data_IF_210143706152
#
_entry.id   IF_210143706152
#
_cell.length_a   1.000
_cell.length_b   1.000
_cell.length_c   1.000
_cell.angle_alpha   90.00
_cell.angle_beta   90.00
_cell.angle_gamma   90.00
#
_symmetry.space_group_name_H-M   'P 1'
#
loop_
_entity.id
_entity.type
_entity.pdbx_description
1 polymer ?
#
# COMPACT_ATOMS: atom_id res chain seq x y z
N UNK A 1 -24.83 -2.54 6.46
CA UNK A 1 -23.53 -2.62 6.70
C UNK A 1 -22.39 -1.77 6.19
N UNK A 2 -21.26 -1.28 6.84
CA UNK A 2 -20.55 -0.29 5.70
C UNK A 2 -19.83 -0.80 4.37
N UNK A 3 -19.45 -0.54 3.51
CA UNK A 3 -18.31 -1.26 2.79
C UNK A 3 -17.53 -1.36 3.45
N UNK A 4 -16.82 -1.07 4.41
CA UNK A 4 -15.60 -1.68 5.48
C UNK A 4 -16.02 -2.35 5.80
N UNK A 5 -17.60 -2.79 7.22
CA UNK A 5 -18.07 -3.75 7.44
C UNK A 5 -17.85 -5.58 6.54
N UNK A 6 -18.39 -5.04 5.80
CA UNK A 6 -18.55 -6.28 4.29
C UNK A 6 -17.61 -6.56 3.59
N UNK A 7 -16.23 -5.84 3.44
CA UNK A 7 -15.16 -5.94 3.34
C UNK A 7 -14.10 -7.06 4.92
N UNK A 8 -14.26 -6.57 5.73
CA UNK A 8 -13.58 -6.91 6.63
C UNK A 8 -14.38 -8.43 6.91
N UNK A 9 -15.43 -8.85 6.81
CA UNK A 9 -16.62 -10.00 7.15
C UNK A 9 -16.33 -10.96 6.15
N UNK A 10 -16.10 -10.47 4.33
CA UNK A 10 -15.71 -11.04 3.01
C UNK A 10 -14.40 -11.61 3.41
N UNK A 11 -13.09 -10.80 4.24
CA UNK A 11 -11.55 -11.29 4.20
C UNK A 11 -11.39 -12.15 4.77
N UNK A 12 -12.19 -12.11 6.42
CA UNK A 12 -12.31 -12.68 7.15
C UNK A 12 -12.77 -14.44 6.82
N UNK A 13 -13.99 -14.35 6.49
CA UNK A 13 -14.26 -15.95 5.29
C UNK A 13 -13.60 -16.26 4.36
N UNK A 14 -12.61 -15.31 3.48
CA UNK A 14 -11.76 -16.14 2.47
C UNK A 14 -10.30 -15.58 2.91
N UNK A 15 -9.76 -16.25 4.68
CA UNK A 15 -8.56 -16.43 4.75
C UNK A 15 -7.86 -17.58 3.63
N UNK A 16 -6.43 -17.56 3.29
CA UNK A 16 -5.73 -18.00 2.73
C UNK A 16 -5.58 -19.87 3.63
N UNK A 17 -5.88 -21.12 2.82
CA UNK A 17 -5.97 -22.08 3.17
C UNK A 17 -4.95 -23.07 2.82
N UNK A 18 -4.18 -23.60 4.07
CA UNK A 18 -3.04 -24.10 3.90
C UNK A 18 -2.93 -25.64 4.43
N UNK A 19 -3.68 -26.37 3.85
CA UNK A 19 -4.13 -27.46 4.48
C UNK A 19 -2.87 -28.61 4.07
N UNK A 20 -2.50 -29.19 5.57
CA UNK A 20 -1.28 -29.95 6.19
C UNK A 20 -1.56 -30.45 7.16
N UNK A 21 -0.58 -31.50 7.61
CA UNK A 21 -0.66 -32.25 8.58
C UNK A 21 -0.71 -31.82 9.89
N UNK A 22 0.04 -30.33 9.82
CA UNK A 22 -0.11 -29.15 11.51
C UNK A 22 -0.67 -27.75 11.05
N UNK A 23 -1.53 -27.46 11.51
CA UNK A 23 -2.29 -26.32 11.19
C UNK A 23 -1.12 -24.80 11.55
N UNK A 24 0.14 -24.81 11.89
CA UNK A 24 0.85 -23.33 12.51
C UNK A 24 1.30 -22.79 11.09
N UNK A 25 1.36 -22.93 9.75
CA UNK A 25 1.41 -21.95 8.57
C UNK A 25 0.41 -21.45 8.16
N UNK A 26 -0.94 -22.38 8.06
CA UNK A 26 -2.04 -21.77 7.87
C UNK A 26 -2.56 -20.17 8.94
N UNK A 27 -2.15 -20.78 10.05
CA UNK A 27 -2.72 -19.48 11.37
C UNK A 27 -1.51 -18.50 10.90
N UNK A 28 -0.31 -18.58 10.45
CA UNK A 28 0.56 -17.72 10.45
C UNK A 28 0.00 -16.95 9.42
N UNK A 29 -0.71 -17.28 8.08
CA UNK A 29 -0.82 -16.65 6.85
C UNK A 29 -2.28 -15.91 7.35
N UNK A 30 -2.55 -16.08 8.36
CA UNK A 30 -4.29 -15.48 8.65
C UNK A 30 -3.52 -14.46 9.62
N UNK A 31 -2.56 -14.27 10.53
CA UNK A 31 -2.41 -13.36 12.15
C UNK A 31 -1.94 -11.55 10.97
N UNK A 32 -1.78 -11.61 9.55
CA UNK A 32 -1.44 -9.83 9.73
C UNK A 32 -2.88 -9.52 8.78
N UNK A 33 -3.30 -10.55 8.23
CA UNK A 33 -4.58 -10.13 7.93
C UNK A 33 -5.71 -9.58 8.72
N UNK A 34 -5.33 -10.49 9.27
CA UNK A 34 -6.75 -10.10 10.69
C UNK A 34 -6.37 -9.16 11.76
N UNK A 35 -5.08 -8.70 11.92
CA UNK A 35 -4.36 -7.57 12.50
C UNK A 35 -5.06 -6.26 12.54
N UNK A 36 -6.32 -6.40 11.29
CA UNK A 36 -6.90 -5.05 11.43
C UNK A 36 -6.45 -3.85 10.41
N UNK A 37 -6.86 -2.74 10.35
CA UNK A 37 -5.88 -1.67 9.55
C UNK A 37 -7.44 -1.00 8.67
N UNK A 38 -7.08 0.14 8.02
CA UNK A 38 -7.54 1.13 7.39
C UNK A 38 -8.60 0.37 6.07
N UNK A 39 -7.87 -0.67 6.09
CA UNK A 39 -8.02 -1.25 4.31
C UNK A 39 -8.49 -0.39 3.48
N UNK A 40 -7.55 1.18 3.05
CA UNK A 40 -7.55 1.94 2.30
C UNK A 40 -7.50 1.58 0.86
N UNK A 41 -6.76 0.73 0.51
CA UNK A 41 -6.24 0.56 -0.72
C UNK A 41 -8.22 -0.41 -1.35
N UNK A 42 -8.31 -1.52 -0.44
CA UNK A 42 -9.57 -2.23 -0.80
C UNK A 42 -10.67 -0.90 -0.98
N UNK A 43 -11.01 -0.32 0.04
CA UNK A 43 -11.84 0.74 -0.17
C UNK A 43 -12.06 1.63 -1.04
N UNK A 44 -10.67 1.41 -1.79
CA UNK A 44 -10.82 2.91 -2.81
C UNK A 44 -11.34 1.80 -4.05
N UNK A 45 -11.09 0.85 -4.45
CA UNK A 45 -11.56 -0.29 -5.13
C UNK A 45 -12.94 -0.78 -5.65
N UNK A 46 -13.17 -0.96 -4.39
CA UNK A 46 -14.73 -1.35 -3.74
C UNK A 46 -15.84 0.34 -3.62
N UNK A 47 -14.86 1.19 -3.42
CA UNK A 47 -15.67 2.58 -3.35
C UNK A 47 -15.74 3.21 -4.94
N UNK A 48 -15.04 3.11 -5.64
CA UNK A 48 -15.12 3.12 -7.32
C UNK A 48 -16.51 2.22 -7.80
N UNK A 49 -16.40 0.97 -7.62
CA UNK A 49 -17.14 0.04 -8.36
C UNK A 49 -18.88 0.35 -7.64
N UNK A 50 -18.68 0.58 -6.36
CA UNK A 50 -20.22 0.79 -5.40
C UNK A 50 -20.70 1.81 -6.22
N UNK A 51 -19.81 3.23 -6.37
CA UNK A 51 -20.45 4.27 -6.60
C UNK A 51 -20.51 4.49 -8.18
N UNK A 52 -20.65 3.36 -9.38
CA UNK A 52 -20.95 3.06 -10.52
C UNK A 52 -21.72 2.22 -10.83
N UNK A 53 -21.34 0.90 -10.58
CA UNK A 53 -21.97 0.16 -10.55
C UNK A 53 -22.21 -1.09 -8.82
N UNK A 54 -22.81 -0.27 -8.61
CA UNK A 54 -23.36 -1.36 -7.27
C UNK A 54 -23.58 -2.77 -7.45
N UNK A 55 -24.00 -3.55 -7.94
CA UNK A 55 -24.62 -4.87 -8.95
C UNK A 55 -22.94 -5.65 -8.80
N UNK A 56 -21.72 -4.85 -9.70
CA UNK A 56 -20.37 -5.46 -9.10
C UNK A 56 -19.77 -5.55 -7.98
N UNK A 57 -20.47 -5.01 -6.58
CA UNK A 57 -19.46 -4.95 -5.51
C UNK A 57 -18.94 -6.26 -5.29
N UNK A 58 -19.97 -6.94 -4.85
CA UNK A 58 -19.89 -8.36 -4.47
C UNK A 58 -18.72 -9.24 -5.25
N UNK A 59 -18.87 -9.24 -6.59
CA UNK A 59 -17.80 -9.71 -7.61
C UNK A 59 -16.69 -8.95 -7.36
N UNK A 60 -16.10 -7.85 -7.28
CA UNK A 60 -15.03 -6.77 -7.24
C UNK A 60 -14.25 -7.73 -5.46
N UNK A 61 -15.38 -8.12 -4.60
CA UNK A 61 -14.44 -8.33 -3.06
C UNK A 61 -13.08 -8.90 -3.17
N UNK A 62 -13.28 -10.12 -4.02
CA UNK A 62 -11.76 -10.98 -4.36
C UNK A 62 -10.99 -10.03 -5.11
N UNK A 63 -10.85 -9.25 -6.07
CA UNK A 63 -10.16 -8.93 -6.24
C UNK A 63 -9.62 -7.74 -5.35
N UNK A 64 -10.41 -7.07 -4.67
CA UNK A 64 -10.03 -6.06 -3.20
C UNK A 64 -8.92 -7.06 -2.21
N UNK A 65 -9.67 -8.13 -1.96
CA UNK A 65 -8.52 -9.32 -0.98
C UNK A 65 -7.36 -9.44 -1.78
N UNK A 66 -7.64 -9.74 -2.77
CA UNK A 66 -5.75 -9.65 -3.55
C UNK A 66 -5.22 -8.73 -3.43
N UNK A 67 -5.64 -7.19 -3.70
CA UNK A 67 -5.27 -6.14 -3.62
C UNK A 67 -4.40 -6.20 -1.64
N UNK A 68 -5.09 -6.60 -0.94
CA UNK A 68 -4.94 -6.28 0.60
C UNK A 68 -3.95 -7.67 0.74
N UNK A 69 -4.14 -8.57 0.39
CA UNK A 69 -2.84 -9.42 0.63
C UNK A 69 -1.63 -9.33 -0.56
N UNK A 70 -1.53 -8.64 -1.58
CA UNK A 70 -0.49 -8.13 -2.11
C UNK A 70 0.10 -7.00 -0.87
N UNK A 71 -0.47 -5.94 -0.39
CA UNK A 71 -0.50 -4.81 0.88
C UNK A 71 -0.05 -5.66 2.26
N UNK A 72 -0.89 -6.51 2.37
CA UNK A 72 0.23 -7.41 3.37
C UNK A 72 1.30 -8.25 3.90
N UNK A 73 1.48 -8.43 2.36
CA UNK A 73 2.89 -9.27 2.46
C UNK A 73 4.11 -8.07 2.27
N UNK A 74 3.66 -7.18 1.66
CA UNK A 74 4.88 -6.27 1.78
C UNK A 74 5.28 -5.59 3.10
N UNK A 75 3.86 -5.85 4.15
CA UNK A 75 4.61 -5.10 5.38
C UNK A 75 5.40 -6.19 5.96
N UNK A 76 4.84 -7.56 6.21
CA UNK A 76 5.57 -8.85 6.40
C UNK A 76 6.83 -8.76 6.40
N UNK A 77 7.33 -8.36 4.70
CA UNK A 77 8.46 -8.41 4.57
C UNK A 77 9.28 -7.34 4.96
N UNK A 78 8.52 -5.92 5.15
CA UNK A 78 9.35 -4.56 5.64
C UNK A 78 9.53 -4.93 6.90
N UNK A 79 8.35 -5.63 7.97
CA UNK A 79 8.96 -5.62 9.51
C UNK A 79 10.19 -6.21 9.65
N UNK A 80 10.48 -7.56 8.60
CA UNK A 80 11.47 -8.38 8.77
C UNK A 80 13.24 -7.60 9.60
N UNK A 81 14.16 -8.18 10.21
CA UNK A 81 15.38 -7.72 10.29
C UNK A 81 16.27 -7.13 9.56
N UNK A 82 16.27 -7.70 8.49
CA UNK A 82 16.84 -7.32 7.18
C UNK A 82 16.41 -5.92 6.99
N UNK A 83 15.12 -5.34 7.18
CA UNK A 83 14.32 -4.37 7.06
C UNK A 83 14.12 -3.58 7.62
N UNK A 84 12.93 -2.97 8.42
CA UNK A 84 12.58 -2.02 9.74
C UNK A 84 12.92 -2.66 10.88
N UNK A 85 13.04 -4.42 10.78
CA UNK A 85 13.50 -4.94 12.29
C UNK A 85 11.92 -4.59 13.46
N UNK A 86 10.82 -4.58 12.92
CA UNK A 86 9.74 -4.00 13.46
C UNK A 86 9.16 -5.20 14.34
N UNK A 87 9.17 -4.95 15.76
CA UNK A 87 8.87 -5.89 17.11
C UNK A 87 7.50 -5.66 16.69
N UNK A 88 6.46 -5.02 16.42
CA UNK A 88 4.97 -3.96 16.29
C UNK A 88 4.46 -4.05 14.82
N UNK A 89 2.98 -4.61 14.97
CA UNK A 89 3.07 -3.77 13.49
C UNK A 89 0.81 -3.15 13.63
N UNK A 90 0.73 -2.01 13.93
CA UNK A 90 -0.91 -2.12 13.91
C UNK A 90 -1.30 -2.74 15.60
N UNK A 91 -0.43 -2.74 16.46
CA UNK A 91 -0.66 -2.98 18.01
C UNK A 91 -0.40 -4.63 18.12
N UNK A 92 -0.04 -5.18 17.12
CA UNK A 92 -0.09 -6.93 17.19
C UNK A 92 1.37 -6.98 16.80
N UNK A 93 2.11 -7.85 17.27
CA UNK A 93 3.32 -8.24 16.91
C UNK A 93 3.71 -8.91 15.78
N UNK A 94 4.75 -8.54 15.51
CA UNK A 94 5.03 -9.04 13.94
C UNK A 94 5.18 -10.39 13.68
N UNK A 95 4.96 -10.68 12.13
CA UNK A 95 5.03 -12.23 12.29
C UNK A 95 6.15 -13.32 12.34
N UNK A 96 7.96 -12.43 12.21
CA UNK A 96 8.86 -12.47 12.44
C UNK A 96 9.31 -12.88 13.90
N UNK A 97 8.48 -11.75 15.22
CA UNK A 97 8.08 -12.15 16.42
C UNK A 97 7.67 -13.36 16.99
N UNK A 98 6.51 -13.22 16.13
CA UNK A 98 5.76 -14.51 16.51
C UNK A 98 5.99 -15.84 16.19
N UNK A 99 6.28 -15.98 15.24
CA UNK A 99 6.84 -17.12 15.11
C UNK A 99 8.42 -17.34 15.06
N UNK A 100 8.81 -16.59 13.34
CA UNK A 100 10.05 -17.03 13.02
C UNK A 100 10.63 -15.85 11.83
N UNK A 101 11.56 -15.56 11.48
CA UNK A 101 12.06 -15.00 9.99
C UNK A 101 11.58 -16.11 8.62
N UNK A 102 12.14 -17.39 8.99
CA UNK A 102 11.72 -17.92 7.56
C UNK A 102 9.92 -18.48 7.72
N UNK A 103 9.24 -18.31 8.31
CA UNK A 103 7.45 -18.30 8.86
C UNK A 103 7.55 -16.89 8.06
N UNK A 104 7.75 -16.48 8.65
CA UNK A 104 7.67 -14.86 7.89
C UNK A 104 7.86 -14.56 6.66
N UNK A 105 8.85 -14.52 6.23
CA UNK A 105 9.29 -14.66 4.77
C UNK A 105 8.81 -15.82 4.03
N UNK A 106 8.19 -16.96 4.27
CA UNK A 106 7.06 -17.40 3.11
C UNK A 106 6.41 -17.44 3.21
N UNK A 107 5.25 -16.90 4.30
CA UNK A 107 4.05 -16.44 4.57
C UNK A 107 3.79 -15.01 3.64
N UNK A 108 4.66 -14.32 3.76
CA UNK A 108 4.85 -13.03 2.45
C UNK A 108 4.99 -14.00 1.22
N UNK A 109 5.83 -14.31 0.65
CA UNK A 109 6.42 -14.70 -0.51
C UNK A 109 4.21 -15.96 -0.62
N UNK A 110 3.68 -16.25 0.09
CA UNK A 110 2.71 -17.29 -0.25
C UNK A 110 1.47 -16.01 -0.76
N UNK A 111 1.54 -14.96 0.37
CA UNK A 111 0.34 -13.71 0.25
C UNK A 111 0.67 -13.32 -1.15
N UNK A 112 1.99 -13.14 -1.38
CA UNK A 112 2.44 -12.56 -2.56
C UNK A 112 1.29 -13.26 -4.22
N UNK A 113 1.49 -14.20 -4.26
CA UNK A 113 1.34 -15.48 -5.15
C UNK A 113 0.09 -15.56 -5.23
N UNK A 114 -0.45 -15.85 -3.76
CA UNK A 114 -2.21 -15.86 -3.45
C UNK A 114 -2.85 -14.95 -4.37
N UNK A 115 -2.61 -13.58 -4.03
CA UNK A 115 -2.77 -12.17 -4.29
C UNK A 115 -3.53 -12.20 -6.01
N UNK A 116 -2.86 -12.59 -6.79
CA UNK A 116 -2.84 -12.92 -7.95
C UNK A 116 -3.86 -14.29 -8.32
N UNK A 117 -3.74 -15.37 -7.71
CA UNK A 117 -4.89 -16.65 -7.21
C UNK A 117 -6.16 -16.29 -7.25
N UNK A 118 -6.66 -14.85 -5.79
CA UNK A 118 -7.87 -14.67 -5.52
C UNK A 118 -8.41 -13.75 -6.88
N UNK A 119 -7.52 -12.28 -7.67
CA UNK A 119 -8.04 -12.03 -8.57
C UNK A 119 -8.49 -12.95 -9.78
N UNK A 120 -7.97 -14.24 -10.02
CA UNK A 120 -8.15 -15.16 -11.18
C UNK A 120 -9.43 -15.95 -10.60
N UNK A 121 -9.61 -15.78 -9.60
CA UNK A 121 -11.01 -16.45 -9.70
C UNK A 121 -12.01 -15.57 -8.66
N UNK A 122 -12.25 -14.12 -9.01
CA UNK A 122 -13.12 -13.06 -9.19
C UNK A 122 -14.02 -13.38 -10.24
N UNK A 123 -15.52 -13.35 -9.85
CA UNK A 123 -16.87 -13.58 -10.87
C UNK A 123 -16.70 -12.33 -11.61
N UNK A 124 -16.02 -12.45 -12.50
CA UNK A 124 -15.69 -10.94 -13.92
C UNK A 124 -15.55 -11.74 -14.70
N UNK A 125 -15.70 -11.55 -15.98
CA UNK A 125 -15.29 -11.18 -17.16
C UNK A 125 -14.04 -11.59 -17.22
N UNK A 126 -13.40 -12.24 -18.07
CA UNK A 126 -11.77 -13.08 -18.29
C UNK A 126 -11.01 -11.61 -18.46
N UNK A 127 -11.30 -10.64 -19.33
CA UNK A 127 -10.31 -9.74 -20.01
C UNK A 127 -10.35 -9.20 -18.87
N UNK A 128 -10.99 -8.48 -17.74
CA UNK A 128 -11.58 -7.73 -16.69
C UNK A 128 -10.13 -8.35 -15.67
N UNK A 129 -10.68 -9.19 -15.53
CA UNK A 129 -9.68 -9.86 -14.69
C UNK A 129 -8.23 -9.84 -14.72
N UNK A 130 -7.10 -10.77 -15.87
CA UNK A 130 -5.89 -9.90 -16.95
C UNK A 130 -6.04 -8.69 -16.47
N UNK A 131 -6.67 -7.90 -16.69
CA UNK A 131 -6.50 -6.39 -16.61
C UNK A 131 -6.19 -6.39 -15.21
N UNK A 132 -6.73 -6.66 -14.55
CA UNK A 132 -6.64 -6.28 -12.79
C UNK A 132 -5.37 -6.97 -12.66
N UNK A 133 -5.53 -8.48 -13.03
CA UNK A 133 -3.58 -8.97 -12.77
C UNK A 133 -2.70 -8.13 -13.49
N UNK A 134 -2.92 -7.85 -14.44
CA UNK A 134 -1.60 -6.48 -14.96
C UNK A 134 -1.33 -5.84 -14.43
N UNK A 135 -2.31 -4.98 -13.90
CA UNK A 135 -2.53 -3.35 -13.37
C UNK A 135 -1.38 -3.96 -11.67
N UNK A 136 -1.96 -5.01 -10.71
CA UNK A 136 -1.64 -5.22 -10.03
C UNK A 136 0.12 -5.70 -9.78
N UNK A 137 0.82 -6.53 -10.97
CA UNK A 137 1.59 -6.72 -10.93
C UNK A 137 2.83 -5.91 -11.43
N UNK A 138 2.28 -4.77 -12.72
CA UNK A 138 3.05 -3.54 -12.99
C UNK A 138 3.42 -2.95 -11.55
N UNK A 139 2.10 -2.25 -11.07
CA UNK A 139 2.08 -1.39 -10.03
C UNK A 139 2.72 -2.13 -7.99
N UNK A 140 2.64 -3.39 -8.06
CA UNK A 140 3.82 -4.30 -7.21
C UNK A 140 4.99 -4.40 -7.63
N UNK A 141 4.98 -4.90 -8.30
CA UNK A 141 6.11 -5.80 -9.27
C UNK A 141 7.49 -4.88 -8.97
N UNK A 142 8.47 -5.22 -10.46
CA UNK A 142 9.85 -4.52 -10.92
C UNK A 142 9.81 -3.07 -10.83
N UNK A 143 8.35 -2.81 -11.41
CA UNK A 143 8.47 -1.34 -11.78
C UNK A 143 7.35 -0.63 -11.16
N UNK A 144 7.06 -1.32 -9.83
CA UNK A 144 6.42 -0.69 -8.77
C UNK A 144 7.00 -0.57 -7.08
N UNK A 145 6.35 -0.62 -6.55
CA UNK A 145 6.32 -0.87 -5.12
C UNK A 145 7.37 -1.56 -4.57
N UNK A 146 7.58 -2.86 -5.21
CA UNK A 146 8.92 -3.63 -4.63
C UNK A 146 10.56 -2.71 -4.94
N UNK A 147 10.52 -2.04 -6.23
CA UNK A 147 11.35 -0.94 -6.63
C UNK A 147 11.29 -0.01 -5.70
N UNK A 148 10.61 0.53 -5.45
CA UNK A 148 10.08 1.81 -4.25
C UNK A 148 11.22 1.00 -2.86
N UNK A 149 10.58 0.13 -2.57
CA UNK A 149 11.43 -0.34 -1.39
C UNK A 149 12.87 -0.86 -1.29
N UNK A 150 12.94 -1.46 -2.77
CA UNK A 150 14.40 -1.55 -2.84
C UNK A 150 15.54 -0.53 -2.62
N UNK A 151 15.00 0.92 -3.30
CA UNK A 151 15.48 2.31 -3.55
C UNK A 151 15.25 2.82 -1.74
N UNK A 152 14.36 2.78 -1.42
CA UNK A 152 14.24 3.00 0.68
C UNK A 152 15.30 2.35 1.21
N UNK A 153 15.32 1.41 0.94
CA UNK A 153 16.04 0.31 1.85
C UNK A 153 17.95 0.37 1.38
N UNK A 154 18.00 0.86 0.25
CA UNK A 154 19.64 1.66 -0.53
C UNK A 154 19.72 2.33 -0.04
N UNK A 155 18.90 3.75 0.25
CA UNK A 155 19.50 4.57 0.29
C UNK A 155 18.89 5.44 1.59
N UNK A 156 18.38 4.58 2.83
CA UNK A 156 18.18 4.86 3.91
C UNK A 156 19.56 5.20 4.72
N UNK A 157 20.00 6.17 5.72
CA UNK A 157 20.75 5.91 6.33
C UNK A 157 21.45 5.42 7.65
N UNK A 158 21.43 4.31 6.94
CA UNK A 158 21.96 3.03 7.86
C UNK A 158 23.18 3.15 7.93
N UNK A 159 23.83 2.45 9.38
CA UNK A 159 25.09 1.90 9.54
C UNK A 159 25.74 0.47 9.16
N UNK A 160 24.41 0.04 8.40
CA UNK A 160 24.84 -1.78 7.59
C UNK A 160 26.16 -1.43 6.99
N UNK A 161 26.91 -2.23 7.03
CA UNK A 161 28.47 -1.90 6.15
C UNK A 161 28.02 -2.81 5.15
N UNK A 162 27.28 -3.73 5.08
CA UNK A 162 27.34 -4.27 3.70
C UNK A 162 26.23 -2.69 2.32
N UNK A 163 25.53 -2.29 3.35
CA UNK A 163 24.94 -0.97 1.82
C UNK A 163 26.13 -0.11 2.00
N UNK A 164 26.75 0.39 2.64
CA UNK A 164 27.91 1.30 3.11
C UNK A 164 28.16 0.82 1.93
N UNK A 165 29.28 -0.57 1.73
CA UNK A 165 30.23 -1.04 1.00
C UNK A 165 29.37 -0.62 -0.61
N UNK A 166 28.20 -1.37 -0.88
CA UNK A 166 27.28 -1.31 -2.07
C UNK A 166 27.48 0.42 -2.63
N UNK A 167 26.99 1.04 -1.72
CA UNK A 167 27.04 2.95 -1.37
C UNK A 167 28.52 2.99 -2.17
N UNK A 168 29.40 3.08 -1.81
CA UNK A 168 30.93 3.15 -2.35
C UNK A 168 30.96 2.49 -3.27
N UNK A 169 30.99 1.20 -3.66
CA UNK A 169 31.08 0.64 -5.19
C UNK A 169 30.24 1.56 -6.51
N UNK A 170 28.93 2.35 -6.15
CA UNK A 170 28.33 2.85 -7.13
C UNK A 170 28.67 4.29 -7.44
N UNK A 171 29.86 4.50 -6.10
CA UNK A 171 30.35 6.01 -6.04
C UNK A 171 29.17 7.29 -5.05
N UNK A 172 28.38 6.31 -4.21
CA UNK A 172 27.05 6.90 -3.74
C UNK A 172 27.09 7.14 -2.21
N UNK A 173 28.37 7.16 -1.48
CA UNK A 173 28.74 7.06 -0.42
C UNK A 173 28.64 8.86 0.13
N UNK A 174 27.99 8.46 0.88
CA UNK A 174 27.47 9.90 1.97
C UNK A 174 26.14 10.49 1.12
N UNK A 175 25.80 9.99 0.07
CA UNK A 175 24.73 10.97 -0.96
C UNK A 175 23.21 10.81 -0.18
N UNK A 176 22.64 12.12 0.05
CA UNK A 176 21.64 12.58 0.45
C UNK A 176 20.64 12.63 -1.13
N UNK A 177 19.03 12.21 -0.87
CA UNK A 177 18.01 12.21 -1.84
C UNK A 177 17.85 13.61 -1.92
N UNK A 178 17.59 13.99 -3.09
CA UNK A 178 16.82 15.20 -3.73
C UNK A 178 15.61 14.83 -3.49
N UNK A 179 14.65 15.73 -3.85
CA UNK A 179 13.51 15.95 -3.47
C UNK A 179 12.50 15.20 -4.76
N UNK A 180 12.96 15.04 -6.27
CA UNK A 180 12.48 14.58 -6.82
C UNK A 180 12.64 13.28 -7.07
N UNK A 181 13.92 12.85 -6.57
CA UNK A 181 14.39 11.25 -5.87
C UNK A 181 13.60 10.54 -4.87
N UNK A 182 13.49 11.54 -3.85
CA UNK A 182 12.36 11.26 -2.76
C UNK A 182 10.84 11.26 -2.96
N UNK A 183 10.63 11.62 -4.23
CA UNK A 183 9.04 11.85 -4.42
C UNK A 183 9.21 10.19 -5.52
N UNK A 184 10.19 10.15 -6.57
CA UNK A 184 10.14 8.98 -7.55
C UNK A 184 10.17 8.17 -6.52
N UNK A 185 11.01 7.53 -5.26
CA UNK A 185 11.09 6.65 -4.35
C UNK A 185 9.17 6.44 -3.67
N UNK A 186 8.66 7.45 -3.24
CA UNK A 186 7.34 7.21 -2.75
C UNK A 186 6.15 7.29 -3.72
N UNK A 187 6.39 7.67 -5.09
CA UNK A 187 5.61 7.10 -5.91
C UNK A 187 5.48 5.66 -6.12
N UNK A 188 7.17 4.74 -6.21
CA UNK A 188 7.03 3.37 -6.21
C UNK A 188 7.08 3.03 -5.26
N UNK A 189 7.24 3.28 -3.92
CA UNK A 189 7.17 2.23 -2.58
C UNK A 189 5.65 2.37 -2.26
N UNK A 190 4.92 3.88 -2.44
CA UNK A 190 3.09 3.82 -1.97
C UNK A 190 2.15 4.04 -3.20
N UNK A 191 2.63 4.81 -3.70
CA UNK A 191 1.65 5.66 -4.31
C UNK A 191 0.72 4.82 -5.21
N UNK A 192 1.77 4.43 -6.17
CA UNK A 192 1.81 3.38 -7.35
C UNK A 192 0.16 2.34 -6.92
N UNK A 193 0.68 1.67 -5.61
CA UNK A 193 -0.29 0.41 -5.73
C UNK A 193 -1.57 1.02 -5.13
N UNK A 194 -1.97 2.47 -4.17
CA UNK A 194 -2.96 3.61 -4.49
C UNK A 194 -3.46 3.73 -5.51
N UNK A 195 -2.97 4.18 -6.61
CA UNK A 195 -3.17 4.07 -7.95
C UNK A 195 -3.62 3.09 -8.64
N UNK A 196 -2.94 1.66 -8.86
CA UNK A 196 -3.97 0.48 -9.07
C UNK A 196 -4.84 0.10 -8.54
N UNK A 197 -5.10 0.43 -7.01
CA UNK A 197 -6.69 0.66 -6.35
C UNK A 197 -7.78 0.75 -7.22
N UNK A 198 -7.27 2.70 -7.78
CA UNK A 198 -8.61 3.03 -8.03
C UNK A 198 -8.67 2.92 -9.48
N UNK A 199 -7.60 2.37 -10.06
CA UNK A 199 -7.30 1.41 -11.70
C UNK A 199 -8.66 0.06 -12.05
N UNK A 200 -8.10 -0.25 -11.01
CA UNK A 200 -8.65 -1.95 -11.21
C UNK A 200 -10.60 -1.83 -10.57
N UNK A 201 -10.41 -0.19 -9.83
CA UNK A 201 -11.98 -0.18 -9.68
C UNK A 201 -12.72 0.29 -10.82
N UNK A 202 -11.79 1.25 -11.30
CA UNK A 202 -12.57 1.62 -13.29
C UNK A 202 -12.52 0.62 -14.39
N UNK A 203 -12.01 0.13 -13.81
CA UNK A 203 -11.64 -1.61 -14.98
C UNK A 203 -12.58 -2.77 -14.86
N UNK A 204 -12.96 -2.70 -13.42
CA UNK A 204 -14.19 -3.76 -13.46
C UNK A 204 -15.27 -2.93 -14.04
N UNK A 205 -15.92 -1.75 -13.37
CA UNK A 205 -17.00 -1.01 -14.02
C UNK A 205 -16.78 -0.45 -15.31
N UNK A 206 -15.82 -1.18 -16.22
CA UNK A 206 -15.95 -0.69 -17.28
C UNK A 206 -15.56 0.55 -18.33
N UNK A 207 -14.99 1.59 -17.55
CA UNK A 207 -14.70 3.18 -17.84
C UNK A 207 -13.48 2.80 -18.81
N UNK A 208 -13.58 3.64 -20.05
CA UNK A 208 -12.56 3.72 -21.24
C UNK A 208 -11.34 3.96 -20.40
N UNK A 209 -10.36 3.73 -21.35
CA UNK A 209 -8.95 4.01 -21.24
C UNK A 209 -8.31 5.37 -20.74
N UNK A 210 -8.84 6.39 -20.99
CA UNK A 210 -8.85 8.05 -20.53
C UNK A 210 -9.25 7.56 -19.46
N UNK A 211 -10.41 7.53 -18.85
CA UNK A 211 -10.45 7.97 -17.52
C UNK A 211 -9.74 7.02 -16.68
N UNK A 212 -9.99 5.63 -17.09
CA UNK A 212 -8.71 4.90 -16.19
C UNK A 212 -7.49 5.38 -15.81
N UNK A 213 -6.55 6.04 -16.94
CA UNK A 213 -5.80 6.88 -16.98
C UNK A 213 -5.73 7.99 -15.95
N UNK A 214 -6.71 8.92 -15.91
CA UNK A 214 -6.87 10.11 -15.54
C UNK A 214 -7.45 9.74 -13.82
N UNK A 215 -8.21 8.80 -13.47
CA UNK A 215 -8.60 7.81 -12.00
C UNK A 215 -6.89 7.41 -11.42
N UNK A 216 -6.10 6.69 -12.39
CA UNK A 216 -5.10 6.27 -11.81
C UNK A 216 -3.81 7.43 -11.28
N UNK A 217 -4.01 8.90 -12.19
CA UNK A 217 -2.89 9.58 -11.94
C UNK A 217 -3.37 10.48 -10.28
N UNK A 218 -4.75 10.90 -10.50
CA UNK A 218 -5.06 11.04 -8.99
C UNK A 218 -4.70 10.04 -7.77
N UNK A 219 -5.28 9.07 -7.96
CA UNK A 219 -4.51 7.71 -6.96
C UNK A 219 -2.94 7.63 -6.94
N UNK A 220 -2.04 8.31 -8.08
CA UNK A 220 -0.19 8.90 -7.72
C UNK A 220 -0.51 9.93 -6.82
N UNK A 221 -1.19 10.82 -6.92
CA UNK A 221 -0.95 12.12 -6.49
C UNK A 221 -1.25 11.89 -4.59
N UNK A 222 -2.45 11.50 -5.32
CA UNK A 222 -3.55 11.11 -3.48
C UNK A 222 -2.41 9.55 -2.26
N UNK A 223 -1.90 8.91 -3.05
CA UNK A 223 -0.97 7.95 -2.32
C UNK A 223 0.86 8.67 -1.82
N UNK A 224 0.82 9.84 -2.83
CA UNK A 224 2.10 10.45 -2.13
C UNK A 224 1.77 11.63 -1.31
N UNK A 225 0.48 12.13 -1.43
CA UNK A 225 -0.02 12.70 0.05
C UNK A 225 0.05 12.23 1.61
N UNK A 226 -0.59 10.75 0.93
CA UNK A 226 -0.53 9.42 2.29
C UNK A 226 0.83 9.64 2.35
N UNK A 227 1.56 9.12 1.65
CA UNK A 227 2.70 9.16 2.50
C UNK A 227 3.19 10.35 3.32
N UNK A 228 3.36 11.77 2.84
CA UNK A 228 3.40 12.84 3.99
C UNK A 228 3.30 13.06 5.08
N UNK A 229 1.82 12.36 4.51
CA UNK A 229 0.95 12.73 6.07
C UNK A 229 1.67 11.50 7.17
N UNK A 230 1.85 10.51 6.58
CA UNK A 230 2.26 9.05 7.64
C UNK A 230 4.07 9.70 7.91
N UNK A 231 4.62 10.43 7.31
CA UNK A 231 5.98 10.98 7.91
C UNK A 231 5.00 12.18 8.86
N UNK A 232 4.47 12.75 8.45
CA UNK A 232 3.70 13.80 9.45
C UNK A 232 3.38 13.60 10.60
N UNK A 233 2.74 12.26 10.94
CA UNK A 233 2.11 11.53 12.37
C UNK A 233 3.58 11.03 12.71
N UNK A 234 3.96 10.09 12.16
CA UNK A 234 5.30 9.69 12.86
C UNK A 234 6.67 11.23 13.35
N UNK A 235 6.36 12.02 13.09
CA UNK A 235 7.23 13.23 13.61
C UNK A 235 6.49 13.46 14.63
N UNK A 236 5.04 13.54 14.50
CA UNK A 236 4.11 14.40 16.24
C UNK A 236 3.47 13.46 16.79
N UNK A 237 3.31 12.51 16.16
CA UNK A 237 2.45 11.66 17.34
C UNK A 237 3.28 10.82 18.28
N UNK A 238 2.90 10.37 19.62
CA UNK A 238 3.58 9.42 20.53
C UNK A 238 3.39 8.21 20.12
N UNK A 239 4.02 7.51 20.49
CA UNK A 239 3.95 5.94 19.91
C UNK A 239 2.48 4.63 20.41
N UNK A 240 1.86 5.38 21.66
CA UNK A 240 0.42 4.81 21.75
C UNK A 240 0.24 5.23 20.91
N UNK A 241 -0.67 6.93 20.09
CA UNK A 241 -1.46 6.79 19.12
C UNK A 241 -0.67 6.61 17.69
N UNK A 242 0.87 6.12 17.36
CA UNK A 242 0.95 5.36 16.40
C UNK A 242 1.05 3.92 15.99
N UNK A 243 0.47 3.70 16.98
CA UNK A 243 0.55 1.53 16.96
C UNK A 243 1.88 1.17 16.54
N UNK A 244 3.42 1.79 16.42
CA UNK A 244 4.34 1.38 16.39
C UNK A 244 5.13 2.81 16.70
N UNK A 245 6.80 1.63 17.08
CA UNK A 245 7.71 2.86 17.57
C UNK A 245 7.54 3.97 16.73
N UNK A 246 7.75 5.20 17.11
CA UNK A 246 8.01 6.08 16.49
C UNK A 246 9.35 6.89 16.99
N UNK A 247 9.86 8.20 16.42
CA UNK A 247 11.09 8.61 16.57
C UNK A 247 12.21 7.83 15.80
N UNK A 248 12.70 7.09 15.41
CA UNK A 248 13.05 6.22 14.63
C UNK A 248 13.87 6.45 13.49
N UNK A 249 13.70 7.65 13.10
CA UNK A 249 13.37 8.36 11.64
C UNK A 249 14.10 8.87 11.09
N UNK A 250 14.87 9.72 11.93
CA UNK A 250 16.21 10.31 11.24
C UNK A 250 17.25 10.10 10.28
N UNK A 251 17.13 8.54 10.07
CA UNK A 251 17.88 7.72 9.14
C UNK A 251 16.86 7.33 7.95
N UNK A 252 15.60 7.63 8.28
CA UNK A 252 14.66 7.53 6.65
C UNK A 252 14.71 8.34 5.97
N UNK A 253 14.04 7.63 4.57
CA UNK A 253 13.78 9.01 3.69
C UNK A 253 12.68 9.14 3.67
N UNK A 254 11.92 10.67 4.65
CA UNK A 254 11.19 11.15 4.95
C UNK A 254 11.06 12.50 4.22
N UNK A 255 9.37 13.07 3.95
CA UNK A 255 9.53 15.07 3.24
C UNK A 255 10.20 15.22 4.57
N UNK A 256 9.50 15.35 5.56
CA UNK A 256 9.71 15.98 7.26
C UNK A 256 11.24 15.83 7.35
N UNK A 257 11.96 14.81 6.93
CA UNK A 257 13.41 14.80 7.32
C UNK A 257 14.48 15.57 6.17
N UNK A 258 13.53 16.05 5.10
CA UNK A 258 14.07 16.43 3.70
C UNK A 258 13.70 18.21 3.79
N UNK A 259 12.47 18.33 3.95
CA UNK A 259 11.73 19.80 3.95
C UNK A 259 11.39 20.29 5.28
N UNK A 260 11.31 19.53 6.55
CA UNK A 260 11.29 19.71 7.62
C UNK A 260 9.49 19.81 7.69
N UNK A 261 8.94 19.71 9.10
CA UNK A 261 7.38 19.86 9.05
C UNK A 261 6.57 20.94 8.15
N UNK A 262 7.22 22.14 8.44
CA UNK A 262 6.26 23.26 7.64
C UNK A 262 6.55 22.62 6.38
N UNK A 263 7.44 22.48 5.39
CA UNK A 263 7.84 22.08 4.46
C UNK A 263 6.88 21.24 3.88
N UNK A 264 6.69 19.83 4.84
CA UNK A 264 5.82 19.03 4.27
C UNK A 264 4.34 18.86 4.15
N UNK A 265 3.90 19.80 5.03
CA UNK A 265 2.35 19.77 5.78
C UNK A 265 2.41 21.27 4.47
N UNK A 266 3.12 21.86 3.70
CA UNK A 266 2.67 22.55 2.45
C UNK A 266 3.06 21.67 1.03
N UNK A 267 4.03 21.17 1.10
CA UNK A 267 3.71 19.98 0.05
C UNK A 267 2.31 18.78 -0.37
N UNK A 268 1.96 18.62 0.97
CA UNK A 268 0.90 17.58 1.09
C UNK A 268 -0.57 18.42 0.79
N UNK A 269 -0.28 19.88 1.19
CA UNK A 269 -1.60 20.62 1.10
C UNK A 269 -1.50 21.12 -0.41
N UNK A 270 -0.36 21.13 -1.15
CA UNK A 270 -0.34 21.25 -2.66
C UNK A 270 -1.15 20.50 -3.46
N UNK A 271 -0.84 19.26 -2.41
CA UNK A 271 -0.94 18.03 -3.41
C UNK A 271 -2.47 18.07 -3.47
N UNK A 272 -3.07 18.09 -2.18
CA UNK A 272 -4.43 18.06 -2.35
C UNK A 272 -5.32 19.06 -2.80
N UNK A 273 -4.72 20.12 -3.27
CA UNK A 273 -5.24 21.14 -4.02
C UNK A 273 -5.12 20.91 -5.54
N UNK A 274 -4.33 19.96 -5.77
CA UNK A 274 -4.21 19.13 -7.24
C UNK A 274 -4.72 18.23 -7.44
N UNK A 275 -5.16 17.38 -6.33
CA UNK A 275 -6.44 16.21 -6.48
C UNK A 275 -7.57 16.68 -6.70
N UNK A 276 -7.94 17.77 -5.71
CA UNK A 276 -9.43 18.54 -6.02
C UNK A 276 -9.61 19.51 -7.26
N UNK A 277 -8.68 19.46 -8.07
CA UNK A 277 -9.00 20.60 -9.62
C UNK A 277 -8.76 19.39 -10.46
N UNK A 278 -8.04 17.91 -10.23
CA UNK A 278 -8.32 16.96 -11.24
C UNK A 278 -9.58 16.14 -10.65
N UNK A 279 -10.48 15.92 -9.71
CA UNK A 279 -11.32 15.51 -9.57
C UNK A 279 -12.68 16.03 -10.37
N UNK A 280 -12.75 16.89 -10.72
CA UNK A 280 -13.42 18.01 -11.99
C UNK A 280 -13.37 17.71 -12.92
N UNK A 281 -12.44 16.33 -13.10
CA UNK A 281 -12.25 15.69 -14.73
C UNK A 281 -12.86 14.69 -14.83
N UNK A 282 -13.23 14.33 -13.68
CA UNK A 282 -14.02 12.53 -13.67
C UNK A 282 -15.38 12.96 -13.40
N UNK A 283 -15.85 11.25 -13.65
CA UNK A 283 -16.95 10.88 -13.03
C UNK A 283 -17.43 11.38 -11.20
N UNK A 284 -18.95 12.41 -11.07
CA UNK A 284 -18.80 13.14 -9.72
C UNK A 284 -18.50 12.32 -8.76
N UNK A 285 -19.96 11.10 -8.75
CA UNK A 285 -19.82 9.96 -8.06
C UNK A 285 -18.55 9.58 -7.36
N UNK A 286 -17.33 9.31 -8.30
CA UNK A 286 -15.96 8.85 -8.21
C UNK A 286 -15.10 10.15 -7.07
N UNK A 287 -15.49 11.30 -8.04
CA UNK A 287 -15.04 12.22 -7.14
C UNK A 287 -15.02 12.35 -5.91
N UNK A 288 -16.76 12.59 -5.57
CA UNK A 288 -17.22 12.71 -4.37
C UNK A 288 -16.77 11.25 -3.40
N UNK A 289 -16.56 10.35 -3.50
CA UNK A 289 -16.06 9.10 -2.74
C UNK A 289 -14.62 9.44 -2.75
N UNK A 290 -13.66 9.47 -3.38
CA UNK A 290 -12.19 10.24 -3.06
C UNK A 290 -12.21 11.16 -2.48
N UNK A 291 -13.05 12.31 -2.21
CA UNK A 291 -12.83 13.47 -1.85
C UNK A 291 -13.13 13.11 -0.76
N UNK A 292 -14.06 12.50 -0.15
CA UNK A 292 -14.19 11.95 1.54
C UNK A 292 -13.21 10.73 1.71
N UNK A 293 -12.53 10.63 1.33
CA UNK A 293 -11.84 9.26 1.92
C UNK A 293 -10.74 10.17 1.81
N UNK A 294 -10.05 10.96 1.16
CA UNK A 294 -9.01 12.18 1.07
C UNK A 294 -9.13 13.58 2.79
N UNK A 295 -10.31 13.85 2.75
CA UNK A 295 -10.63 14.47 3.99
C UNK A 295 -10.58 13.54 5.67
N UNK A 296 -10.90 12.16 5.06
CA UNK A 296 -10.76 11.38 6.29
C UNK A 296 -9.58 11.36 6.95
N UNK A 297 -8.41 10.98 5.18
CA UNK A 297 -7.40 10.18 5.81
C UNK A 297 -6.11 11.43 5.97
N UNK A 298 -6.46 12.06 5.40
CA UNK A 298 -5.08 13.32 4.92
C UNK A 298 -5.37 15.29 5.25
N UNK A 299 -7.05 14.99 6.19
CA UNK A 299 -6.72 16.39 6.76
C UNK A 299 -7.50 16.15 8.14
#
# INVERSE_FOLDING_TARGET
MSLLEDFVKFLNENLPKAPSFHPYYEEALGVMLKAGGKHFRALLLLGVVENVDKSLTQKAMRVALGLEMMHTYSLIHDDLPSMDNASLRRGTPTLHVTYDETTAILAGDALNTHAFYEISRAELPADTRIKCVEILSQNAGVSGMVLGQALDCFFENTNKEDIKRAKAKFGLSGKMLSLDELVFLHIHKTAKLIAASLKMGAVIVNLDETECEKIYDIGLKLGLAFQIQDDIIDLTSDEAAAGKPVHNDLAKNSFTNLLGLSGAKKKKDELICEIEEALKQIDASIAKMILGLTDKHLR
#
